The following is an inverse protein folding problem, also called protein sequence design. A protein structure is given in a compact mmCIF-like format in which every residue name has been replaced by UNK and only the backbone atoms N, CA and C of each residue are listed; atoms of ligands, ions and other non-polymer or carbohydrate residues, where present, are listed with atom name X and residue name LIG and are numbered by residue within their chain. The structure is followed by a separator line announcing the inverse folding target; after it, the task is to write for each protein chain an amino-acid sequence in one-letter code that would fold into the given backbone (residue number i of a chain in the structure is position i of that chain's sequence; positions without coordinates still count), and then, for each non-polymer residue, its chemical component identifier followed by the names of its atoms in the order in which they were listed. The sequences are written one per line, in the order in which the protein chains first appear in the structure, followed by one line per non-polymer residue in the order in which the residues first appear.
data_IF_898986481974
#
_entry.id   IF_898986481974
#
_cell.length_a   1.000
_cell.length_b   1.000
_cell.length_c   1.000
_cell.angle_alpha   90.00
_cell.angle_beta   90.00
_cell.angle_gamma   90.00
#
_symmetry.space_group_name_H-M   'P 1'
#
loop_
_entity.id
_entity.type
_entity.pdbx_description
1 polymer ?
#
# COMPACT_ATOMS: atom_id res chain seq x y z
N UNK A 1 2.40 -24.42 8.56
CA UNK A 1 2.72 -25.91 8.08
C UNK A 1 2.56 -26.39 7.00
N UNK A 2 3.08 -27.81 6.41
CA UNK A 2 3.04 -27.58 4.70
C UNK A 2 1.70 -28.14 4.39
N UNK A 3 1.20 -28.15 4.70
CA UNK A 3 -0.75 -28.03 4.26
C UNK A 3 -1.22 -26.62 4.23
N UNK A 4 -0.94 -26.05 5.18
CA UNK A 4 -1.46 -24.88 5.34
C UNK A 4 -0.73 -24.24 3.98
N UNK A 5 0.44 -23.89 3.92
CA UNK A 5 1.23 -23.69 2.97
C UNK A 5 1.30 -23.77 1.64
N UNK A 6 0.18 -25.02 1.21
CA UNK A 6 -0.32 -25.40 -0.06
C UNK A 6 -1.28 -24.92 -0.05
N UNK A 7 -2.29 -24.97 0.91
CA UNK A 7 -3.74 -24.45 0.51
C UNK A 7 -3.29 -22.71 0.44
N UNK A 8 -2.60 -21.95 0.92
CA UNK A 8 -2.65 -20.71 0.32
C UNK A 8 -1.94 -20.73 -0.64
N UNK A 9 -0.88 -21.36 -1.12
CA UNK A 9 -0.52 -21.60 -2.59
C UNK A 9 -2.16 -21.44 -3.43
N UNK A 10 -2.49 -22.35 -3.41
CA UNK A 10 -4.04 -23.09 -4.34
C UNK A 10 -4.73 -21.66 -4.44
N UNK A 11 -4.88 -20.41 -3.14
CA UNK A 11 -5.95 -19.67 -3.10
C UNK A 11 -5.27 -18.77 -4.09
N UNK A 12 -4.04 -18.18 -3.94
CA UNK A 12 -2.84 -17.85 -4.93
C UNK A 12 -3.07 -17.80 -6.26
N UNK A 13 -3.07 -19.60 -6.72
CA UNK A 13 -3.33 -19.74 -8.04
C UNK A 13 -4.58 -19.93 -8.74
N UNK A 14 -5.67 -20.28 -8.06
CA UNK A 14 -7.08 -19.50 -8.39
C UNK A 14 -7.26 -18.09 -9.03
N UNK A 15 -6.86 -17.38 -7.56
CA UNK A 15 -6.56 -15.69 -8.62
C UNK A 15 -5.80 -15.55 -9.47
N UNK A 16 -5.00 -15.73 -9.36
CA UNK A 16 -4.35 -16.00 -11.23
C UNK A 16 -5.01 -16.44 -12.22
N UNK A 17 -5.12 -17.20 -12.02
CA UNK A 17 -5.90 -18.08 -12.89
C UNK A 17 -7.26 -17.31 -13.57
N UNK A 18 -7.68 -16.85 -12.62
CA UNK A 18 -8.99 -16.01 -12.61
C UNK A 18 -8.98 -14.23 -13.57
N UNK A 19 -7.72 -13.91 -13.07
CA UNK A 19 -7.27 -12.79 -14.11
C UNK A 19 -6.82 -13.53 -15.74
N UNK A 20 -6.09 -14.61 -15.58
CA UNK A 20 -5.37 -15.00 -16.80
C UNK A 20 -6.73 -15.43 -17.54
N UNK A 21 -7.84 -15.76 -17.00
CA UNK A 21 -9.01 -15.88 -18.16
C UNK A 21 -9.61 -14.72 -18.59
N UNK A 22 -9.34 -13.67 -17.79
CA UNK A 22 -9.69 -12.35 -18.56
C UNK A 22 -8.94 -11.90 -19.42
N UNK A 23 -7.89 -12.39 -19.25
CA UNK A 23 -6.91 -11.87 -20.62
C UNK A 23 -5.90 -11.16 -19.94
N UNK A 24 -5.61 -11.32 -18.67
CA UNK A 24 -4.61 -10.30 -17.89
C UNK A 24 -3.26 -11.45 -17.50
N UNK A 25 -2.10 -10.69 -18.10
CA UNK A 25 -0.59 -11.73 -17.94
C UNK A 25 -0.47 -11.26 -16.05
N UNK A 26 -0.33 -12.51 -15.45
CA UNK A 26 0.04 -12.54 -14.38
C UNK A 26 1.43 -12.88 -13.72
N UNK A 27 2.33 -12.62 -13.75
CA UNK A 27 4.15 -12.67 -13.29
C UNK A 27 4.16 -12.64 -12.20
N UNK A 28 4.69 -13.21 -11.59
CA UNK A 28 5.23 -13.78 -9.98
C UNK A 28 6.81 -12.85 -9.49
N UNK A 29 6.63 -12.56 -8.71
CA UNK A 29 8.39 -12.31 -7.63
C UNK A 29 8.57 -13.67 -7.66
N UNK A 30 10.10 -13.67 -7.61
CA UNK A 30 10.88 -14.42 -7.42
C UNK A 30 11.31 -14.80 -6.09
N UNK A 31 11.17 -15.49 -5.02
CA UNK A 31 11.01 -15.26 -3.66
C UNK A 31 12.54 -15.56 -3.30
N UNK A 32 13.00 -14.88 -2.05
CA UNK A 32 13.55 -14.93 -1.46
C UNK A 32 13.26 -15.50 0.17
N UNK A 33 14.37 -16.55 0.68
CA UNK A 33 14.67 -17.04 1.97
C UNK A 33 14.27 -15.98 2.96
N UNK A 34 13.02 -15.56 3.49
CA UNK A 34 13.05 -14.81 4.18
C UNK A 34 12.93 -14.81 5.44
N UNK A 35 13.16 -16.10 5.69
CA UNK A 35 13.27 -16.35 7.03
C UNK A 35 14.88 -16.53 7.62
N UNK A 36 15.69 -16.10 6.99
CA UNK A 36 16.92 -16.09 7.10
C UNK A 36 17.24 -14.40 7.53
N UNK A 37 18.12 -14.11 9.18
CA UNK A 37 18.50 -12.94 9.25
C UNK A 37 18.99 -12.75 8.24
N UNK A 38 18.97 -10.96 7.88
CA UNK A 38 19.39 -10.36 7.14
C UNK A 38 20.31 -8.89 7.61
N UNK A 39 21.19 -7.94 7.32
CA UNK A 39 21.70 -6.97 7.97
C UNK A 39 22.28 -5.78 6.67
N UNK A 40 22.23 -4.71 6.95
CA UNK A 40 23.16 -3.99 6.47
C UNK A 40 24.86 -3.75 7.60
N UNK A 41 25.37 -2.90 7.31
CA UNK A 41 26.76 -2.29 8.18
C UNK A 41 26.08 -1.28 9.05
N UNK A 42 24.29 -0.88 9.25
CA UNK A 42 24.03 0.03 10.15
C UNK A 42 23.12 -0.85 11.04
N UNK A 43 22.72 -1.49 10.40
CA UNK A 43 21.14 -2.71 11.43
C UNK A 43 21.59 -4.14 11.31
N UNK A 44 21.34 -5.00 12.00
CA UNK A 44 20.73 -6.67 11.93
C UNK A 44 18.87 -6.09 11.89
N UNK A 45 18.19 -7.24 11.22
CA UNK A 45 16.97 -7.90 11.13
C UNK A 45 16.88 -9.46 11.15
N UNK A 46 16.07 -10.15 12.57
CA UNK A 46 16.34 -11.56 12.92
C UNK A 46 15.47 -12.09 11.38
N UNK A 47 14.54 -11.69 10.58
CA UNK A 47 13.86 -12.13 9.20
C UNK A 47 13.68 -11.30 8.76
N UNK A 48 13.43 -11.52 7.33
CA UNK A 48 12.40 -10.25 6.06
C UNK A 48 10.94 -10.87 6.47
N UNK A 49 10.42 -9.82 5.65
CA UNK A 49 9.02 -9.71 6.27
C UNK A 49 8.15 -10.62 4.76
N UNK A 50 8.37 -10.58 3.43
CA UNK A 50 7.71 -11.02 2.26
C UNK A 50 8.18 -10.68 0.60
N UNK A 51 7.63 -11.08 0.10
CA UNK A 51 7.13 -10.09 -1.12
C UNK A 51 5.79 -10.37 -1.73
N UNK A 52 4.62 -10.52 -1.47
CA UNK A 52 3.54 -11.34 -1.92
C UNK A 52 2.87 -9.40 -1.72
N UNK A 53 3.19 -8.22 -1.46
CA UNK A 53 2.60 -7.03 -2.02
C UNK A 53 3.57 -6.13 -2.85
N UNK A 54 3.66 -6.49 -4.11
CA UNK A 54 4.09 -5.73 -4.88
C UNK A 54 4.31 -4.21 -4.58
N UNK A 55 3.06 -3.87 -4.82
CA UNK A 55 2.44 -2.18 -4.78
C UNK A 55 3.21 -1.36 -3.75
N UNK A 56 3.35 -2.34 -2.44
CA UNK A 56 4.16 -1.53 -1.60
C UNK A 56 5.61 -1.10 -1.60
N UNK A 57 6.21 -1.84 -2.86
CA UNK A 57 7.97 -1.67 -3.17
C UNK A 57 7.87 -1.05 -4.31
N UNK A 58 6.87 -0.98 -4.93
CA UNK A 58 6.91 -0.90 -6.67
C UNK A 58 5.63 0.50 -7.14
N UNK A 59 6.43 1.28 -6.93
CA UNK A 59 5.41 2.57 -7.40
C UNK A 59 5.33 2.57 -8.78
N UNK A 60 3.94 2.45 -9.84
CA UNK A 60 4.47 2.88 -10.93
C UNK A 60 3.41 3.73 -11.66
N UNK A 61 4.49 4.69 -12.66
CA UNK A 61 4.06 5.64 -12.67
C UNK A 61 4.16 6.10 -14.43
N UNK A 62 3.31 6.31 -15.19
CA UNK A 62 3.53 6.26 -16.04
C UNK A 62 4.29 5.20 -16.73
N UNK A 63 5.48 5.74 -17.75
CA UNK A 63 6.15 3.82 -18.04
C UNK A 63 7.51 3.92 -17.27
N UNK A 64 7.67 4.55 -15.85
CA UNK A 64 8.36 4.23 -15.09
C UNK A 64 7.67 3.61 -14.18
N UNK A 65 8.47 2.32 -13.68
CA UNK A 65 8.51 1.46 -12.35
C UNK A 65 9.65 2.21 -11.33
N UNK A 66 9.45 2.44 -10.01
CA UNK A 66 10.30 2.95 -9.12
C UNK A 66 10.26 2.01 -8.20
N UNK A 67 11.24 1.57 -7.76
CA UNK A 67 11.73 1.00 -6.13
C UNK A 67 11.60 1.67 -5.18
N UNK A 68 10.88 1.67 -4.62
CA UNK A 68 10.31 2.44 -3.21
C UNK A 68 11.77 2.62 -2.20
N UNK A 69 11.54 3.44 -0.92
CA UNK A 69 13.16 3.51 -0.15
C UNK A 69 13.26 2.45 0.96
N UNK A 70 11.79 2.08 0.79
CA UNK A 70 10.96 1.05 2.20
C UNK A 70 11.37 1.73 3.07
N UNK A 71 10.38 1.70 4.40
CA UNK A 71 10.61 2.43 5.68
C UNK A 71 11.40 1.33 6.90
N UNK A 72 10.70 0.43 7.11
CA UNK A 72 11.32 -1.07 7.60
C UNK A 72 12.24 -1.74 7.07
N UNK A 73 13.12 -2.05 8.47
CA UNK A 73 14.40 -2.67 8.48
C UNK A 73 14.00 -3.96 7.95
N UNK A 74 12.95 -5.20 7.86
CA UNK A 74 12.55 -6.05 7.71
C UNK A 74 12.15 -6.17 5.98
N UNK A 75 12.02 -4.72 5.59
CA UNK A 75 11.19 -4.95 4.18
C UNK A 75 12.21 -4.19 3.16
N UNK A 76 13.72 -3.82 3.24
CA UNK A 76 14.53 -3.46 3.06
C UNK A 76 14.94 -3.87 1.67
N UNK A 77 14.59 -5.54 1.73
CA UNK A 77 15.83 -5.93 0.54
C UNK A 77 14.61 -6.72 -0.25
N UNK A 78 13.18 -6.59 0.12
CA UNK A 78 12.22 -6.64 -1.13
C UNK A 78 12.21 -6.68 -2.56
N UNK A 79 12.89 -5.43 -2.32
CA UNK A 79 12.66 -5.30 -4.24
C UNK A 79 13.65 -6.09 -4.65
N UNK A 80 14.89 -7.25 -3.89
CA UNK A 80 15.47 -8.17 -5.04
C UNK A 80 14.62 -9.39 -5.37
N UNK A 81 13.48 -9.59 -4.66
CA UNK A 81 12.23 -10.59 -5.33
C UNK A 81 11.85 -10.27 -6.70
N UNK A 82 11.61 -8.87 -7.25
CA UNK A 82 11.24 -8.45 -7.86
C UNK A 82 12.29 -7.96 -9.55
N UNK A 83 13.47 -8.00 -8.87
CA UNK A 83 14.63 -7.61 -9.63
C UNK A 83 14.40 -8.47 -11.05
N UNK A 84 14.54 -9.86 -11.59
CA UNK A 84 14.41 -10.75 -12.17
C UNK A 84 13.09 -10.12 -13.15
N UNK A 85 12.03 -9.95 -12.71
CA UNK A 85 10.94 -9.54 -13.50
C UNK A 85 10.96 -8.05 -14.11
N UNK A 86 11.86 -7.32 -13.30
CA UNK A 86 12.19 -5.72 -13.84
C UNK A 86 13.03 -5.71 -14.71
N UNK A 87 14.19 -6.50 -15.00
CA UNK A 87 14.97 -6.95 -15.79
C UNK A 87 14.45 -7.47 -16.82
N UNK A 88 13.59 -8.71 -17.29
CA UNK A 88 12.71 -8.94 -18.20
C UNK A 88 11.93 -7.82 -18.79
N UNK A 89 11.12 -6.70 -18.00
CA UNK A 89 10.41 -5.56 -18.90
C UNK A 89 11.45 -4.83 -19.21
N UNK A 90 12.47 -4.81 -18.85
CA UNK A 90 13.04 -3.52 -19.30
C UNK A 90 13.84 -4.28 -20.27
N UNK A 91 14.21 -5.35 -20.69
CA UNK A 91 14.55 -6.15 -22.13
C UNK A 91 13.68 -5.83 -23.18
N UNK A 92 11.86 -6.03 -22.42
CA UNK A 92 11.43 -6.60 -23.95
C UNK A 92 10.49 -5.13 -24.27
N UNK A 93 10.78 -3.76 -23.46
CA UNK A 93 10.16 -2.83 -23.65
C UNK A 93 10.73 -1.63 -23.50
N UNK A 94 11.70 -0.79 -24.64
CA UNK A 94 12.84 0.08 -24.58
C UNK A 94 12.05 1.21 -24.21
N UNK A 95 10.50 2.18 -24.41
CA UNK A 95 10.60 2.61 -23.37
C UNK A 95 10.45 2.57 -21.49
N UNK A 96 10.20 1.33 -21.31
CA UNK A 96 10.02 1.17 -19.70
C UNK A 96 11.37 1.65 -18.76
N UNK A 97 11.44 2.56 -18.09
CA UNK A 97 12.20 3.48 -17.12
C UNK A 97 12.34 2.11 -15.93
N UNK A 98 13.22 1.89 -15.43
CA UNK A 98 13.20 1.12 -14.12
C UNK A 98 13.94 2.24 -13.68
N UNK A 99 13.58 2.69 -12.45
CA UNK A 99 14.68 3.92 -11.18
C UNK A 99 14.75 2.85 -9.99
N UNK A 100 15.49 3.40 -9.08
CA UNK A 100 15.65 2.79 -7.76
C UNK A 100 15.76 4.10 -6.72
N UNK A 101 14.65 4.92 -6.02
CA UNK A 101 14.89 5.30 -4.91
C UNK A 101 15.78 5.51 -4.26
N UNK A 102 16.71 6.26 -3.74
CA UNK A 102 18.02 6.71 -2.52
C UNK A 102 17.49 5.50 -1.61
N UNK A 103 18.23 4.49 -1.49
CA UNK A 103 18.57 3.21 -0.70
C UNK A 103 19.00 4.19 0.86
N UNK A 104 17.64 4.31 2.15
CA UNK A 104 18.09 4.48 3.05
C UNK A 104 18.75 3.91 3.90
N UNK A 105 20.03 4.40 4.93
CA UNK A 105 20.60 3.84 5.93
C UNK A 105 20.03 2.99 6.90
N UNK A 106 18.69 3.32 7.08
CA UNK A 106 18.41 3.19 8.11
C UNK A 106 18.41 3.07 9.89
N UNK A 107 19.02 4.07 10.01
CA UNK A 107 19.72 4.17 11.31
C UNK A 107 18.83 4.93 12.15
N UNK A 108 19.31 4.25 13.70
CA UNK A 108 18.10 4.41 15.02
C UNK A 108 17.83 5.78 14.49
N UNK A 109 18.84 7.03 14.23
CA UNK A 109 18.14 8.23 13.76
C UNK A 109 16.87 8.26 13.25
N UNK A 110 16.60 7.40 12.04
CA UNK A 110 15.63 7.68 11.42
C UNK A 110 13.75 7.02 12.20
N UNK A 111 14.42 6.68 13.45
CA UNK A 111 12.59 6.38 14.05
C UNK A 111 12.79 7.31 15.46
N UNK A 112 11.63 7.45 16.21
CA UNK A 112 11.48 7.95 17.61
C UNK A 112 11.66 6.95 18.32
N UNK A 113 12.58 6.63 19.84
CA UNK A 113 12.15 6.18 20.41
C UNK A 113 11.33 5.57 21.11
N UNK A 114 11.00 4.61 21.52
CA UNK A 114 9.68 4.22 22.28
C UNK A 114 8.16 4.46 21.51
N UNK A 115 8.73 5.03 20.37
CA UNK A 115 7.22 5.67 19.40
C UNK A 115 6.55 4.44 19.14
N UNK A 116 6.68 2.78 19.01
CA UNK A 116 5.72 1.42 18.78
C UNK A 116 5.36 0.65 20.26
N UNK A 117 5.96 1.43 21.61
CA UNK A 117 5.73 1.03 22.82
C UNK A 117 4.74 0.40 23.43
N UNK A 118 4.03 -0.69 23.70
CA UNK A 118 2.57 -0.83 23.83
C UNK A 118 1.80 -0.25 25.03
N UNK A 119 2.73 0.86 25.80
CA UNK A 119 2.85 1.37 26.53
C UNK A 119 2.00 2.80 26.08
N UNK A 120 1.66 2.87 25.16
CA UNK A 120 1.41 4.02 24.60
C UNK A 120 -0.27 3.82 23.72
N UNK A 121 -1.21 4.31 24.40
CA UNK A 121 -2.56 4.22 24.26
C UNK A 121 -2.82 4.65 22.85
N UNK A 122 -3.99 4.19 22.70
CA UNK A 122 -4.69 4.96 21.22
C UNK A 122 -4.68 5.98 21.11
N UNK A 123 -5.60 6.75 22.32
CA UNK A 123 -5.83 8.45 22.54
C UNK A 123 -4.44 9.13 21.65
N UNK A 124 -3.41 8.97 22.60
CA UNK A 124 -2.01 9.30 22.43
C UNK A 124 -1.97 9.51 20.89
N UNK A 125 -1.74 8.25 20.14
CA UNK A 125 -1.64 7.96 19.24
C UNK A 125 -2.30 8.69 17.92
N UNK A 126 -3.60 9.03 18.26
CA UNK A 126 -4.54 9.99 17.57
C UNK A 126 -4.24 10.95 17.38
N UNK A 127 -4.23 11.34 18.78
CA UNK A 127 -3.38 12.57 18.99
C UNK A 127 -2.02 13.16 18.48
N UNK A 128 -0.69 12.11 18.03
CA UNK A 128 0.27 12.74 17.54
C UNK A 128 -0.23 12.13 15.78
N UNK A 129 -0.96 11.12 15.28
CA UNK A 129 -1.33 11.49 13.83
C UNK A 129 -2.05 12.70 13.41
N UNK A 130 -3.04 13.50 14.43
CA UNK A 130 -3.04 14.70 14.12
C UNK A 130 -2.38 15.65 14.21
N UNK A 131 -1.28 15.61 15.48
CA UNK A 131 -0.32 16.67 15.20
C UNK A 131 1.10 16.06 13.93
N UNK A 132 0.57 15.08 13.57
CA UNK A 132 1.68 14.76 12.46
C UNK A 132 3.30 14.58 12.73
N UNK A 133 2.98 13.91 13.61
CA UNK A 133 4.30 13.30 15.07
C UNK A 133 4.40 12.03 14.50
N UNK A 134 4.94 11.41 14.26
CA UNK A 134 5.24 9.61 13.05
C UNK A 134 6.59 9.16 14.33
N UNK A 135 6.40 7.66 13.80
CA UNK A 135 7.46 6.66 14.02
C UNK A 135 8.89 7.08 13.43
N UNK A 136 8.77 7.49 12.25
CA UNK A 136 9.73 8.00 11.36
C UNK A 136 10.03 9.17 11.48
N UNK A 137 11.42 9.54 11.49
CA UNK A 137 11.83 11.32 11.36
C UNK A 137 12.44 11.85 10.24
N UNK A 138 12.76 13.08 9.95
CA UNK A 138 12.95 13.45 8.64
C UNK A 138 14.57 13.47 8.81
N UNK A 139 14.90 12.40 9.12
CA UNK A 139 16.64 11.99 8.78
C UNK A 139 16.65 11.26 7.67
N UNK A 140 16.11 10.76 6.75
CA UNK A 140 15.83 10.27 4.82
C UNK A 140 15.29 10.33 4.67
N UNK A 141 15.12 10.54 3.26
CA UNK A 141 13.80 10.31 2.54
C UNK A 141 13.32 8.75 2.90
N UNK A 142 12.07 9.29 3.44
CA UNK A 142 11.34 7.74 3.56
C UNK A 142 10.20 7.76 2.62
N UNK A 143 9.78 6.74 2.02
CA UNK A 143 8.58 6.46 1.46
C UNK A 143 8.07 4.62 1.01
N UNK A 144 6.81 4.29 1.07
CA UNK A 144 6.42 2.98 0.57
C UNK A 144 5.91 3.72 -0.42
N UNK A 145 5.51 3.08 -1.28
CA UNK A 145 5.01 3.37 -2.73
C UNK A 145 3.08 2.66 -2.59
N UNK A 146 3.33 1.69 -1.37
CA UNK A 146 1.74 1.75 -1.28
C UNK A 146 1.19 3.41 -0.60
N UNK A 147 1.41 3.89 -0.07
CA UNK A 147 1.16 5.16 0.60
C UNK A 147 1.28 6.27 -0.77
N UNK A 148 1.47 6.01 -2.27
CA UNK A 148 0.87 6.93 -3.25
C UNK A 148 -0.27 6.11 -4.09
N UNK A 149 -1.02 6.91 -4.39
CA UNK A 149 -2.24 7.33 -5.48
C UNK A 149 -1.96 7.96 -6.33
N UNK A 150 -2.38 7.59 -7.24
CA UNK A 150 -2.51 7.78 -8.83
C UNK A 150 -3.64 8.41 -8.86
N UNK A 151 -3.51 10.04 -9.53
CA UNK A 151 -4.89 10.74 -10.17
C UNK A 151 -4.80 11.30 -11.37
N UNK A 152 -4.05 10.50 -12.79
CA UNK A 152 -3.56 11.17 -14.01
C UNK A 152 -2.17 12.06 -13.58
N UNK A 153 -2.23 13.31 -13.51
CA UNK A 153 -0.62 13.98 -13.04
C UNK A 153 -0.79 14.63 -11.45
N UNK A 154 -1.94 13.76 -10.83
CA UNK A 154 -2.06 13.99 -9.41
C UNK A 154 -1.43 12.92 -8.90
N UNK A 155 -0.25 13.23 -7.99
CA UNK A 155 0.50 12.47 -6.84
C UNK A 155 0.04 12.27 -5.09
N UNK A 156 -1.14 11.29 -4.82
CA UNK A 156 -1.34 11.65 -3.62
C UNK A 156 -1.03 10.97 -2.64
N UNK A 157 -0.12 11.51 -1.78
CA UNK A 157 0.45 10.60 -0.96
C UNK A 157 0.50 10.67 0.19
N UNK A 158 0.21 9.46 1.25
CA UNK A 158 0.21 9.95 2.78
C UNK A 158 1.29 10.13 3.52
N UNK A 159 1.14 10.90 4.47
CA UNK A 159 2.29 11.29 5.21
C UNK A 159 1.68 10.07 6.86
N UNK A 160 2.87 9.54 7.14
CA UNK A 160 1.88 9.07 7.81
C UNK A 160 3.69 8.13 8.41
N UNK A 161 3.04 6.77 9.16
CA UNK A 161 4.83 5.88 9.78
C UNK A 161 5.78 5.56 8.36
N UNK A 162 5.69 5.17 7.39
CA UNK A 162 6.04 4.70 6.32
C UNK A 162 6.14 5.65 4.76
N UNK A 163 6.43 6.92 5.65
CA UNK A 163 6.17 8.05 4.20
C UNK A 163 6.45 9.38 5.27
N UNK A 164 7.27 9.93 5.32
CA UNK A 164 7.84 11.37 5.69
C UNK A 164 7.95 12.56 4.99
N UNK A 165 8.24 13.63 4.96
CA UNK A 165 8.22 14.78 4.63
C UNK A 165 9.05 14.65 3.41
N UNK A 166 10.39 14.19 4.07
CA UNK A 166 11.85 14.25 3.28
C UNK A 166 11.41 13.45 1.95
N UNK A 167 10.57 12.30 1.86
CA UNK A 167 10.33 10.85 0.95
C UNK A 167 9.08 12.04 -0.02
N UNK A 168 8.43 12.70 0.88
CA UNK A 168 7.14 13.39 -0.16
C UNK A 168 8.27 14.71 -1.03
N UNK A 169 9.04 14.87 -0.87
CA UNK A 169 10.05 16.12 -1.32
C UNK A 169 10.67 15.56 -2.05
N UNK A 170 10.88 14.22 -2.22
CA UNK A 170 11.84 13.26 -3.12
C UNK A 170 11.03 13.30 -3.96
N UNK A 171 9.80 12.45 -3.94
CA UNK A 171 8.87 12.59 -5.09
C UNK A 171 8.51 13.88 -5.79
N UNK A 172 8.24 14.52 -5.03
CA UNK A 172 8.11 16.36 -6.04
C UNK A 172 9.62 16.84 -7.09
N UNK A 173 10.70 16.09 -6.24
CA UNK A 173 11.95 16.10 -7.26
C UNK A 173 11.88 15.29 -8.39
N UNK A 174 11.65 14.02 -7.82
CA UNK A 174 11.42 13.24 -8.83
C UNK A 174 10.81 13.26 -10.17
N UNK A 175 9.15 13.49 -9.90
CA UNK A 175 8.33 13.20 -11.12
C UNK A 175 7.70 15.24 -11.12
N UNK A 176 8.92 15.70 -11.77
CA UNK A 176 9.03 16.91 -11.85
C UNK A 176 7.34 17.43 -13.00
N UNK A 177 6.65 16.51 -13.62
CA UNK A 177 5.74 16.59 -14.65
C UNK A 177 4.20 16.28 -13.48
N UNK A 178 4.54 16.06 -12.10
CA UNK A 178 3.40 15.65 -11.39
C UNK A 178 3.42 16.72 -10.70
N UNK A 179 2.00 17.01 -9.90
CA UNK A 179 1.79 17.76 -8.46
C UNK A 179 1.44 16.70 -7.82
N UNK A 180 2.43 16.45 -6.47
CA UNK A 180 2.62 15.95 -5.49
C UNK A 180 1.84 16.24 -4.42
N UNK A 181 0.92 15.72 -3.58
CA UNK A 181 0.10 16.89 -2.50
C UNK A 181 0.21 15.64 -1.02
N UNK A 182 0.28 16.04 0.00
CA UNK A 182 0.58 15.20 1.13
C UNK A 182 -0.82 15.48 1.46
N UNK A 183 -1.27 14.08 1.94
CA UNK A 183 -2.56 13.83 2.89
C UNK A 183 -1.97 13.15 4.16
N UNK A 184 -2.95 13.55 5.32
CA UNK A 184 -2.83 12.60 6.60
C UNK A 184 -4.32 12.44 7.09
N UNK A 185 -4.06 11.20 7.62
CA UNK A 185 -5.68 10.99 8.11
C UNK A 185 -5.92 10.94 9.75
N UNK A 186 -6.06 12.29 10.21
CA UNK A 186 -6.25 12.32 11.39
C UNK A 186 -6.90 11.33 12.87
N UNK A 187 -8.01 10.31 12.09
CA UNK A 187 -9.07 9.19 12.66
C UNK A 187 -7.97 8.41 12.90
N UNK A 188 -6.58 7.81 11.94
CA UNK A 188 -6.07 6.79 12.01
C UNK A 188 -4.58 6.71 13.14
N UNK A 189 -4.89 5.99 14.67
CA UNK A 189 -3.76 5.34 15.08
C UNK A 189 -2.67 4.84 14.50
N UNK A 190 -2.83 4.32 13.57
CA UNK A 190 -1.38 3.16 12.93
C UNK A 190 -1.45 4.00 11.36
N UNK A 191 -0.86 5.12 10.78
CA UNK A 191 -1.32 5.11 9.19
C UNK A 191 0.00 4.69 8.86
N UNK A 192 -0.65 3.23 8.11
CA UNK A 192 0.41 2.63 7.06
C UNK A 192 -0.33 2.63 6.48
N UNK A 193 0.18 2.48 4.99
CA UNK A 193 -0.52 2.84 3.83
C UNK A 193 -1.29 3.46 3.42
N UNK A 194 -2.00 3.85 2.65
CA UNK A 194 -3.32 4.78 2.31
C UNK A 194 -4.66 3.77 1.99
N UNK A 195 -4.29 2.58 1.36
CA UNK A 195 -5.17 1.36 0.52
C UNK A 195 -6.28 0.95 1.22
N UNK A 196 -5.71 0.96 2.74
CA UNK A 196 -7.51 0.38 3.83
C UNK A 196 -8.15 1.47 4.12
N UNK A 197 -7.74 3.01 3.34
CA UNK A 197 -8.29 4.31 4.40
C UNK A 197 -8.89 4.99 3.25
N UNK A 198 -8.20 5.70 2.13
CA UNK A 198 -8.80 5.90 0.98
C UNK A 198 -8.32 5.25 -0.15
N UNK A 199 -9.27 5.12 -1.21
CA UNK A 199 -9.28 4.10 -2.66
C UNK A 199 -10.42 4.54 -3.66
N UNK A 200 -9.58 5.09 -4.27
CA UNK A 200 -10.27 5.54 -5.93
C UNK A 200 -10.84 4.51 -6.50
N UNK A 201 -11.75 4.17 -6.75
CA UNK A 201 -12.52 3.18 -7.34
C UNK A 201 -12.77 3.04 -8.71
N UNK A 202 -13.04 4.71 -9.18
CA UNK A 202 -13.36 4.50 -10.57
C UNK A 202 -12.79 6.44 -11.22
N UNK A 203 -13.00 6.82 -11.93
CA UNK A 203 -12.90 8.19 -12.12
C UNK A 203 -14.16 8.95 -11.55
N UNK A 204 -13.81 10.24 -11.00
CA UNK A 204 -14.87 10.99 -10.15
C UNK A 204 -15.26 10.53 -8.55
N UNK A 205 -14.80 8.63 -8.50
CA UNK A 205 -15.38 8.44 -7.28
C UNK A 205 -14.26 7.90 -6.32
N UNK A 206 -13.90 8.45 -5.24
CA UNK A 206 -13.82 7.40 -4.05
C UNK A 206 -13.86 7.39 -2.70
N UNK A 207 -13.91 6.10 -2.10
CA UNK A 207 -14.49 5.03 -1.09
C UNK A 207 -13.12 5.63 0.02
N UNK A 208 -13.96 6.15 1.64
CA UNK A 208 -12.70 6.74 2.33
C UNK A 208 -13.11 6.07 3.68
N UNK A 209 -12.68 5.45 4.22
CA UNK A 209 -12.60 4.83 5.58
C UNK A 209 -13.55 5.82 6.83
N UNK A 210 -15.01 5.71 6.96
CA UNK A 210 -15.59 6.55 7.64
C UNK A 210 -15.16 6.90 9.41
N UNK A 211 -13.83 6.07 9.72
CA UNK A 211 -12.99 6.65 10.88
C UNK A 211 -12.20 6.85 10.52
N UNK A 212 -11.70 7.23 9.82
CA UNK A 212 -10.15 7.61 9.02
C UNK A 212 -10.38 9.20 8.12
N UNK A 213 -11.39 9.82 8.49
CA UNK A 213 -11.51 10.62 7.12
C UNK A 213 -10.60 11.68 6.70
N UNK A 214 -10.62 11.69 5.30
CA UNK A 214 -9.73 12.70 4.94
C UNK A 214 -10.33 14.33 5.37
N UNK A 215 -9.30 15.49 6.23
CA UNK A 215 -9.88 16.75 6.89
C UNK A 215 -10.53 17.54 5.75
N UNK A 216 -11.81 18.21 6.03
CA UNK A 216 -12.11 18.50 5.14
C UNK A 216 -11.37 20.24 3.97
N UNK A 217 -10.16 20.61 4.54
CA UNK A 217 -9.51 21.12 3.63
C UNK A 217 -8.68 20.21 2.56
N UNK A 218 -7.97 19.43 2.94
CA UNK A 218 -7.64 18.21 2.05
C UNK A 218 -8.78 17.70 0.88
N UNK A 219 -9.54 17.40 1.61
CA UNK A 219 -11.12 16.83 0.64
C UNK A 219 -11.43 18.07 -0.54
N UNK A 220 -11.39 19.35 -0.46
CA UNK A 220 -11.67 20.26 -1.23
C UNK A 220 -10.48 20.04 -2.72
N UNK A 221 -9.29 19.05 -2.54
CA UNK A 221 -8.77 19.12 -4.02
C UNK A 221 -9.03 18.11 -4.55
N UNK A 222 -9.99 17.27 -3.78
CA UNK A 222 -10.96 15.58 -4.72
C UNK A 222 -12.03 16.53 -5.02
N UNK A 223 -13.01 17.36 -4.43
CA UNK A 223 -14.23 17.86 -4.94
C UNK A 223 -14.24 18.84 -5.90
N UNK A 224 -13.56 19.76 -5.93
CA UNK A 224 -13.16 20.77 -6.83
C UNK A 224 -12.57 20.23 -7.63
N UNK A 225 -12.55 19.53 -8.02
CA UNK A 225 -11.93 18.65 -9.14
C UNK A 225 -13.38 17.11 -9.93
N UNK A 226 -14.06 17.04 -8.83
CA UNK A 226 -15.04 16.60 -9.75
C UNK A 226 -14.85 15.10 -8.98
N UNK A 227 -14.47 15.06 -8.07
CA UNK A 227 -14.43 13.84 -7.24
C UNK A 227 -15.53 13.91 -5.87
N UNK A 228 -15.99 12.49 -6.36
CA UNK A 228 -16.97 12.31 -4.69
C UNK A 228 -16.60 11.59 -3.76
N UNK A 229 -16.51 11.94 -2.60
CA UNK A 229 -15.86 10.95 -2.00
C UNK A 229 -16.76 10.18 -1.02
N UNK A 230 -17.27 8.94 -1.06
CA UNK A 230 -18.05 8.66 0.04
C UNK A 230 -17.65 7.69 1.54
N UNK A 231 -18.38 7.13 2.24
CA UNK A 231 -17.69 6.56 3.23
C UNK A 231 -17.75 4.48 2.79
N UNK A 232 -17.02 4.50 3.20
CA UNK A 232 -16.96 2.72 2.39
C UNK A 232 -17.77 1.80 3.71
N UNK A 233 -18.26 1.01 2.93
CA UNK A 233 -19.53 0.03 3.57
C UNK A 233 -18.30 -0.43 4.73
N UNK A 234 -19.02 -0.84 5.68
CA UNK A 234 -18.84 -1.27 7.28
C UNK A 234 -18.01 -2.55 6.99
N UNK A 235 -16.92 -3.12 7.37
CA UNK A 235 -16.40 -4.59 7.59
C UNK A 235 -17.50 -5.58 7.51
N UNK A 236 -17.02 -6.78 6.80
CA UNK A 236 -17.90 -7.73 7.29
C UNK A 236 -17.51 -8.85 8.55
N UNK A 237 -16.17 -8.22 9.43
CA UNK A 237 -15.30 -9.42 10.22
C UNK A 237 -15.64 -7.77 11.11
N UNK A 238 -15.10 -8.69 12.51
CA UNK A 238 -14.89 -7.71 13.59
C UNK A 238 -13.19 -7.89 13.70
N UNK A 239 -12.53 -8.84 12.96
CA UNK A 239 -11.25 -8.81 13.42
C UNK A 239 -10.39 -9.16 12.50
N UNK A 240 -9.31 -9.06 11.92
CA UNK A 240 -8.59 -8.96 10.85
C UNK A 240 -7.90 -10.75 10.65
N UNK A 241 -7.69 -10.62 9.25
CA UNK A 241 -7.28 -12.04 9.49
C UNK A 241 -6.28 -12.80 9.92
N UNK A 242 -6.11 -13.97 10.69
CA UNK A 242 -5.20 -14.17 11.44
C UNK A 242 -3.78 -13.98 10.67
N UNK A 243 -2.62 -13.30 12.01
CA UNK A 243 -1.34 -12.96 11.43
C UNK A 243 -1.32 -11.69 10.34
N UNK A 244 -2.56 -11.02 9.83
CA UNK A 244 -2.28 -9.86 9.13
C UNK A 244 -1.85 -8.59 10.05
N UNK A 245 -1.12 -7.94 9.80
CA UNK A 245 -0.64 -6.73 10.32
C UNK A 245 -1.25 -5.39 9.89
N UNK A 246 -3.37 -6.00 10.06
CA UNK A 246 -4.12 -4.32 9.27
C UNK A 246 -4.96 -4.57 9.68
N UNK A 247 -5.82 -3.74 10.02
CA UNK A 247 -7.26 -3.49 10.87
C UNK A 247 -8.51 -4.16 9.64
N UNK A 248 -9.92 -4.48 10.84
CA UNK A 248 -10.65 -4.73 10.01
C UNK A 248 -10.74 -3.72 8.25
N UNK A 249 -10.62 -2.91 8.90
CA UNK A 249 -10.55 -2.08 7.48
C UNK A 249 -9.82 -2.14 6.26
N UNK A 250 -8.98 -3.34 6.15
CA UNK A 250 -8.42 -4.74 4.72
C UNK A 250 -9.63 -4.92 4.07
N UNK A 251 -10.81 -5.16 4.11
CA UNK A 251 -12.15 -4.91 3.36
C UNK A 251 -11.69 -3.53 2.68
N UNK A 252 -12.02 -2.71 2.80
CA UNK A 252 -11.21 -1.50 1.57
C UNK A 252 -10.20 -2.06 0.64
N UNK A 253 -9.27 -2.53 0.90
CA UNK A 253 -8.03 -3.55 0.27
C UNK A 253 -8.60 -4.06 -0.84
N UNK A 254 -9.50 -3.57 -2.39
CA UNK A 254 -9.82 -4.42 -3.43
C UNK A 254 -8.77 -4.03 -4.55
N UNK A 255 -8.93 -4.90 -5.74
CA UNK A 255 -8.19 -4.62 -6.96
C UNK A 255 -9.12 -3.75 -8.06
N UNK A 256 -9.07 -2.78 -8.53
CA UNK A 256 -9.97 -2.51 -9.96
C UNK A 256 -8.84 -3.03 -10.87
N UNK A 257 -9.55 -3.96 -12.03
CA UNK A 257 -9.26 -3.98 -12.97
C UNK A 257 -9.29 -3.40 -14.12
N UNK A 258 -10.78 -2.81 -14.32
CA UNK A 258 -10.81 -1.70 -14.90
C UNK A 258 -11.73 -0.76 -14.48
N UNK A 259 -12.30 0.39 -15.08
CA UNK A 259 -13.22 1.55 -14.37
C UNK A 259 -14.95 0.60 -14.29
N UNK A 260 -15.07 -0.73 -14.66
CA UNK A 260 -15.98 -1.27 -14.44
C UNK A 260 -16.38 -2.84 -13.52
N UNK A 261 -15.06 -3.23 -13.49
CA UNK A 261 -14.80 -4.10 -12.78
C UNK A 261 -13.89 -4.60 -11.81
N UNK A 262 -14.08 -5.02 -10.57
CA UNK A 262 -13.28 -4.68 -9.24
C UNK A 262 -13.52 -6.06 -8.34
N UNK A 263 -12.30 -6.56 -8.02
CA UNK A 263 -12.28 -7.96 -7.17
C UNK A 263 -12.06 -7.43 -5.86
N UNK A 264 -13.09 -8.16 -5.34
CA UNK A 264 -13.39 -8.12 -3.34
C UNK A 264 -13.39 -8.96 -2.77
N UNK A 265 -12.29 -9.31 -1.57
CA UNK A 265 -12.41 -10.72 -0.84
C UNK A 265 -14.23 -10.94 -0.79
N UNK A 266 -14.20 -12.29 -1.37
CA UNK A 266 -15.40 -12.84 -1.23
C UNK A 266 -16.46 -12.80 0.37
N UNK A 267 -15.46 -12.79 1.24
CA UNK A 267 -16.76 -12.88 2.70
C UNK A 267 -16.94 -11.10 2.88
N UNK A 268 -16.35 -10.25 2.59
CA UNK A 268 -16.10 -8.94 2.43
C UNK A 268 -17.77 -8.44 1.84
N UNK A 269 -19.08 -8.53 2.02
CA UNK A 269 -20.11 -8.75 1.53
C UNK A 269 -21.00 -7.14 1.63
N UNK A 270 -20.98 -6.85 2.69
CA UNK A 270 -21.22 -5.71 2.49
C UNK A 270 -20.21 -4.72 1.46
N UNK A 271 -19.32 -4.72 1.34
CA UNK A 271 -17.98 -4.32 0.06
C UNK A 271 -18.38 -4.11 -1.02
N UNK A 272 -18.76 -5.53 -1.35
CA UNK A 272 -19.24 -6.21 -2.33
C UNK A 272 -20.58 -5.56 -2.86
N UNK A 273 -21.49 -5.70 -1.66
CA UNK A 273 -22.58 -4.84 -2.35
C UNK A 273 -22.75 -3.58 -2.74
N UNK A 274 -21.91 -2.92 -2.02
CA UNK A 274 -21.80 -1.16 -1.91
C UNK A 274 -21.28 -0.76 -3.60
N UNK A 275 -19.91 -1.93 -3.94
CA UNK A 275 -19.39 -1.25 -4.80
C UNK A 275 -20.18 -1.63 -6.35
N UNK A 276 -21.24 -3.32 -6.37
CA UNK A 276 -22.09 -3.36 -7.11
C UNK A 276 -23.56 -2.21 -7.20
N UNK A 277 -24.33 -1.86 -6.11
CA UNK A 277 -24.54 -0.35 -6.63
C UNK A 277 -24.18 0.65 -7.21
N UNK A 278 -22.97 0.49 -6.95
CA UNK A 278 -22.53 1.74 -7.53
C UNK A 278 -21.70 1.63 -9.30
N UNK A 279 -22.72 0.42 -9.66
CA UNK A 279 -22.42 0.04 -11.31
C UNK A 279 -20.91 -1.13 -11.54
N UNK A 280 -20.66 -1.55 -10.34
CA UNK A 280 -19.02 -1.93 -10.80
C UNK A 280 -19.62 -3.92 -10.80
N UNK A 281 -18.50 -4.58 -11.61
CA UNK A 281 -18.92 -5.78 -12.25
C UNK A 281 -17.75 -6.11 -10.56
N UNK A 282 -18.50 -6.82 -9.76
CA UNK A 282 -17.93 -7.22 -8.65
C UNK A 282 -17.21 -8.57 -9.06
N UNK A 283 -15.94 -9.27 -8.57
CA UNK A 283 -15.47 -10.63 -8.81
C UNK A 283 -14.98 -10.98 -7.56
N UNK A 284 -15.41 -11.65 -6.66
CA UNK A 284 -15.41 -12.63 -5.29
C UNK A 284 -13.53 -12.98 -5.49
N UNK A 285 -12.94 -12.82 -4.55
CA UNK A 285 -11.82 -13.43 -4.50
C UNK A 285 -11.81 -14.15 -3.23
N UNK A 286 -10.97 -15.70 -3.13
CA UNK A 286 -10.50 -15.82 -1.86
C UNK A 286 -9.48 -15.83 -1.17
N UNK A 287 -9.04 -14.90 -0.29
CA UNK A 287 -7.61 -14.32 -0.35
C UNK A 287 -7.87 -14.00 1.65
N UNK A 288 -8.56 -14.13 1.99
CA UNK A 288 -8.92 -14.05 3.64
C UNK A 288 -7.31 -14.67 4.36
N UNK A 289 -7.36 -16.10 4.02
CA UNK A 289 -6.63 -17.10 4.42
C UNK A 289 -5.63 -17.21 3.79
N UNK A 290 -4.91 -16.26 3.01
CA UNK A 290 -3.91 -16.05 1.98
C UNK A 290 -2.94 -15.49 2.67
N UNK A 291 -3.12 -14.38 3.50
CA UNK A 291 -2.31 -13.53 4.71
C UNK A 291 -1.31 -14.22 5.24
#
# INVERSE_FOLDING_TARGET
SAASDVYKRQLLDNFSSMLEKRGIKVDRPTPLDFNQPTSTPDWKAETMFGCMPPRDVLLTVGNEILEATMSYRCRWFEYLCYRPLLKQYYNEDPNMRHESAPKPRLTDADYRKDYLSDKIGIQKRLKWTEDKFFVTTEEEPLFDAADVLRFGKDLVVQHGFTTNLKGIDWLKRHYKDHRVHAVNFPGDPYPIHIDATFTPIKEGLIINNPQRRLPKEQRKLFENNGWEIIDAAQPAHNEPPPLCYSSVWLSMNVLVIDPKTVCVEKSEKYQAEQLDKLGMEVIPVDLRDAY
#
